data_IF_059829957613
#
_entry.id   IF_059829957613
#
_cell.length_a   1.000
_cell.length_b   1.000
_cell.length_c   1.000
_cell.angle_alpha   90.00
_cell.angle_beta   90.00
_cell.angle_gamma   90.00
#
_symmetry.space_group_name_H-M   'P 1'
#
loop_
_entity.id
_entity.type
_entity.pdbx_description
1 polymer ?
#
# COMPACT_ATOMS: atom_id res chain seq x y z
N UNK A 1 29.15 -12.95 52.84
CA UNK A 1 28.01 -12.05 52.36
C UNK A 1 28.23 -10.85 51.17
N UNK A 2 28.49 -11.37 50.16
CA UNK A 2 28.84 -10.47 49.09
C UNK A 2 27.54 -9.81 48.33
N UNK A 3 27.77 -9.00 47.42
CA UNK A 3 28.59 -7.50 46.98
C UNK A 3 27.63 -7.23 45.95
N UNK A 4 27.78 -5.56 45.80
CA UNK A 4 27.00 -4.83 44.89
C UNK A 4 27.84 -5.03 43.55
N UNK A 5 26.99 -5.33 42.27
CA UNK A 5 27.65 -5.26 40.91
C UNK A 5 26.80 -4.15 40.07
N UNK A 6 27.56 -3.78 38.98
CA UNK A 6 26.78 -2.72 37.35
C UNK A 6 26.36 -3.35 36.76
N UNK A 7 25.59 -2.62 35.63
CA UNK A 7 25.54 -2.44 34.80
C UNK A 7 24.82 -2.82 33.51
N UNK A 8 23.66 -2.43 32.74
CA UNK A 8 23.27 -2.14 31.32
C UNK A 8 22.93 -2.80 30.34
N UNK A 9 21.91 -3.27 29.02
CA UNK A 9 21.56 -2.53 28.15
C UNK A 9 20.51 -3.20 27.53
N UNK A 10 19.56 -1.94 26.98
CA UNK A 10 18.46 -2.00 26.01
C UNK A 10 17.58 -3.30 25.27
N UNK A 11 16.48 -2.68 25.14
CA UNK A 11 15.49 -3.71 23.82
C UNK A 11 13.87 -3.60 23.93
N UNK A 12 13.39 -2.18 23.84
CA UNK A 12 11.87 -1.43 23.87
C UNK A 12 11.91 -1.54 22.34
N UNK A 13 10.77 -2.36 21.66
CA UNK A 13 9.86 -1.68 21.13
C UNK A 13 8.48 -2.25 21.01
N UNK A 14 7.42 -2.16 22.12
CA UNK A 14 6.45 -2.19 21.79
C UNK A 14 5.76 -1.44 20.12
N UNK A 15 4.75 -2.54 19.78
CA UNK A 15 4.42 -2.10 18.53
C UNK A 15 3.11 -1.56 18.71
N UNK A 16 3.14 -0.22 18.46
CA UNK A 16 2.28 0.95 18.79
C UNK A 16 2.32 1.46 17.28
N UNK A 17 1.12 1.35 16.18
CA UNK A 17 0.92 2.20 14.94
C UNK A 17 0.61 1.81 14.36
N UNK A 18 -0.35 1.49 13.63
CA UNK A 18 -1.17 1.89 12.19
C UNK A 18 -2.74 2.01 12.93
N UNK A 19 -3.11 2.71 13.25
CA UNK A 19 -4.55 3.59 13.18
C UNK A 19 -4.69 4.58 12.51
N UNK A 20 -4.90 4.99 11.33
CA UNK A 20 -4.92 6.41 10.94
C UNK A 20 -5.54 6.06 9.34
N UNK A 21 -6.89 5.73 9.08
CA UNK A 21 -7.57 6.26 8.16
C UNK A 21 -8.60 5.81 8.31
N UNK A 22 -9.54 6.91 9.55
CA UNK A 22 -10.71 6.96 9.17
C UNK A 22 -11.30 8.01 10.42
N UNK A 23 -11.52 9.47 9.51
CA UNK A 23 -12.02 9.94 10.84
C UNK A 23 -12.05 11.56 9.96
N UNK A 24 -12.72 11.94 8.90
CA UNK A 24 -13.27 13.57 8.80
C UNK A 24 -14.52 13.49 7.84
N UNK A 25 -15.72 13.45 8.75
CA UNK A 25 -16.78 13.86 9.01
C UNK A 25 -16.96 15.10 9.63
N UNK A 26 -17.61 16.24 9.21
CA UNK A 26 -17.75 17.52 10.12
C UNK A 26 -17.98 17.79 11.27
N UNK A 27 -17.56 19.12 12.13
CA UNK A 27 -19.24 19.80 12.74
C UNK A 27 -18.15 20.95 13.16
N UNK A 28 -19.02 21.96 13.43
CA UNK A 28 -18.57 23.18 13.12
C UNK A 28 -18.43 24.46 14.47
N UNK A 29 -17.88 25.39 14.74
CA UNK A 29 -18.09 26.93 15.21
C UNK A 29 -17.14 26.93 16.72
N UNK A 30 -16.13 27.94 16.43
CA UNK A 30 -15.96 29.10 17.56
C UNK A 30 -15.51 29.11 18.70
N UNK A 31 -14.26 29.62 18.57
CA UNK A 31 -13.74 30.53 19.80
C UNK A 31 -13.30 31.78 19.23
N UNK A 32 -13.72 32.93 19.95
CA UNK A 32 -13.03 34.32 19.87
C UNK A 32 -12.00 34.65 20.45
N UNK A 33 -10.91 35.09 19.70
CA UNK A 33 -9.17 35.71 20.07
C UNK A 33 -8.63 36.03 18.72
N UNK A 34 -9.04 37.67 19.08
CA UNK A 34 -8.33 39.03 18.79
C UNK A 34 -7.39 38.85 17.16
N UNK A 35 -8.01 39.43 16.32
CA UNK A 35 -7.23 40.59 15.05
C UNK A 35 -6.07 41.08 16.17
N UNK A 36 -4.73 41.01 15.90
CA UNK A 36 -3.65 41.71 16.14
C UNK A 36 -3.20 41.73 14.56
N UNK A 37 -3.07 42.80 13.63
CA UNK A 37 -2.75 42.66 12.72
C UNK A 37 -1.44 43.67 12.62
N UNK A 38 0.26 43.04 12.46
CA UNK A 38 1.25 43.66 12.49
C UNK A 38 2.07 42.20 11.36
N UNK A 39 2.29 42.86 10.79
CA UNK A 39 3.21 42.42 9.32
C UNK A 39 3.81 41.12 9.56
N UNK A 40 3.06 40.13 9.08
CA UNK A 40 3.39 38.73 8.93
C UNK A 40 2.32 38.06 7.75
N UNK A 41 2.99 37.40 7.08
CA UNK A 41 2.67 36.90 6.05
C UNK A 41 2.27 35.42 6.67
N UNK A 42 0.66 35.44 6.39
CA UNK A 42 -0.11 34.47 6.74
C UNK A 42 0.46 32.86 6.07
N UNK A 43 0.98 32.56 6.62
CA UNK A 43 1.57 31.14 5.50
C UNK A 43 0.66 30.16 6.70
N UNK A 44 -1.13 30.36 6.51
CA UNK A 44 -1.59 29.19 6.82
C UNK A 44 -1.20 28.14 5.81
N UNK A 45 -1.71 27.17 6.30
CA UNK A 45 -1.39 25.81 5.35
C UNK A 45 -2.40 25.70 4.01
N UNK A 46 -2.46 26.94 3.41
CA UNK A 46 -3.49 26.78 2.13
C UNK A 46 -2.36 26.22 0.88
N UNK A 47 -2.43 25.02 0.73
CA UNK A 47 -1.95 23.99 -0.02
C UNK A 47 -3.16 24.68 -1.23
N UNK A 48 -2.56 25.39 -1.85
CA UNK A 48 -3.20 25.42 -3.30
C UNK A 48 -2.84 23.76 -3.90
N UNK A 49 -4.14 23.45 -4.66
CA UNK A 49 -3.80 22.37 -4.88
C UNK A 49 -3.51 22.25 -6.18
N UNK A 50 -2.08 21.32 -6.51
CA UNK A 50 -1.35 21.03 -7.69
C UNK A 50 -2.08 20.91 -9.12
N UNK A 51 -1.56 21.60 -10.21
CA UNK A 51 -1.72 21.21 -11.49
C UNK A 51 -1.76 19.76 -11.57
N UNK A 52 -2.85 19.32 -12.72
CA UNK A 52 -2.30 18.16 -12.80
C UNK A 52 -0.68 17.60 -13.23
N UNK A 53 -0.62 18.46 -14.03
CA UNK A 53 1.16 18.47 -14.53
C UNK A 53 1.94 18.40 -13.43
N UNK A 54 1.66 19.32 -12.62
CA UNK A 54 2.88 19.62 -11.30
C UNK A 54 2.49 18.39 -10.67
N UNK A 55 1.06 17.31 -10.27
CA UNK A 55 0.85 15.96 -9.39
C UNK A 55 2.17 14.74 -10.58
N UNK A 56 1.95 15.07 -11.44
CA UNK A 56 2.67 13.91 -12.36
C UNK A 56 3.99 13.90 -12.46
N UNK A 57 4.51 15.22 -12.27
CA UNK A 57 5.95 15.39 -12.37
C UNK A 57 6.19 15.06 -10.61
N UNK A 58 5.59 15.54 -9.88
CA UNK A 58 5.91 15.13 -8.26
C UNK A 58 5.74 13.59 -8.29
N UNK A 59 5.00 12.83 -8.69
CA UNK A 59 4.56 11.26 -8.86
C UNK A 59 6.24 10.33 -9.58
N UNK A 60 6.40 11.07 -10.62
CA UNK A 60 7.75 10.89 -11.40
C UNK A 60 9.14 10.80 -10.39
N UNK A 61 9.20 12.27 -9.80
CA UNK A 61 10.35 12.67 -8.90
C UNK A 61 10.24 11.43 -7.93
N UNK A 62 9.06 11.55 -7.17
CA UNK A 62 9.27 10.42 -6.08
C UNK A 62 9.18 9.58 -6.12
N UNK A 63 8.76 8.56 -7.66
CA UNK A 63 8.67 7.22 -7.86
C UNK A 63 10.73 7.17 -8.15
N UNK A 64 11.19 8.23 -8.83
CA UNK A 64 12.29 8.00 -9.42
C UNK A 64 13.35 7.95 -7.62
N UNK A 65 12.97 8.75 -7.01
CA UNK A 65 13.77 8.92 -5.59
C UNK A 65 13.27 7.38 -4.79
N UNK A 66 12.40 6.69 -5.04
CA UNK A 66 12.40 5.61 -4.23
C UNK A 66 13.02 4.59 -4.85
N UNK A 67 13.43 4.27 -6.34
CA UNK A 67 14.01 3.46 -6.98
C UNK A 67 15.80 3.87 -6.61
N UNK A 68 16.34 5.12 -6.34
CA UNK A 68 17.91 5.15 -5.55
C UNK A 68 17.53 4.91 -3.88
N UNK A 69 16.60 4.13 -3.96
CA UNK A 69 16.74 3.62 -2.23
C UNK A 69 16.33 5.09 -1.23
N UNK A 70 15.98 6.48 -1.83
CA UNK A 70 16.06 7.75 -1.01
C UNK A 70 14.22 7.55 -0.34
N UNK A 71 14.29 6.95 0.17
CA UNK A 71 12.53 6.47 0.97
C UNK A 71 11.86 7.40 1.81
N UNK A 72 13.06 8.25 2.38
CA UNK A 72 12.29 9.39 3.18
C UNK A 72 12.55 10.65 2.79
N UNK A 73 13.14 10.89 1.78
CA UNK A 73 13.07 11.96 0.60
C UNK A 73 11.87 11.78 0.24
N UNK A 74 11.51 10.79 -0.69
CA UNK A 74 10.37 10.97 -1.34
C UNK A 74 8.98 10.33 -0.23
N UNK A 75 8.92 10.14 1.22
CA UNK A 75 7.61 10.37 1.65
C UNK A 75 7.71 11.78 2.30
N UNK A 76 8.71 12.56 2.63
CA UNK A 76 8.68 14.17 2.32
C UNK A 76 8.08 14.51 1.06
N UNK A 77 8.56 14.70 0.08
CA UNK A 77 8.27 15.17 -0.79
C UNK A 77 6.40 15.16 -1.28
N UNK A 78 6.28 13.53 -0.87
CA UNK A 78 4.39 13.34 -1.03
C UNK A 78 3.84 13.96 0.39
N UNK A 79 4.31 14.50 1.63
CA UNK A 79 3.95 14.82 2.65
C UNK A 79 3.64 16.27 2.44
N UNK A 80 4.72 17.14 2.27
CA UNK A 80 4.98 18.31 1.38
C UNK A 80 3.80 18.67 0.44
N UNK A 81 4.25 18.17 -0.82
CA UNK A 81 3.12 18.36 -2.15
C UNK A 81 2.11 17.76 -1.76
N UNK A 82 1.65 17.23 -0.66
CA UNK A 82 0.40 16.66 -0.74
C UNK A 82 -0.01 15.74 -1.87
N UNK A 83 0.95 15.02 -2.79
CA UNK A 83 0.61 14.22 -3.83
C UNK A 83 0.66 12.85 -3.66
N UNK A 84 0.36 12.08 -3.59
CA UNK A 84 -0.24 10.70 -3.72
C UNK A 84 0.92 9.88 -4.71
N UNK A 85 2.14 9.29 -4.48
CA UNK A 85 2.66 8.74 -5.97
C UNK A 85 1.85 7.50 -6.13
N UNK A 86 0.77 6.93 -5.65
CA UNK A 86 0.09 6.05 -6.16
C UNK A 86 -1.71 5.96 -6.00
N UNK A 87 -2.42 5.43 -6.54
CA UNK A 87 -3.83 5.60 -5.99
C UNK A 87 -4.07 4.85 -4.92
N UNK A 88 -5.24 5.24 -4.22
CA UNK A 88 -5.45 4.69 -2.84
C UNK A 88 -5.61 3.09 -2.68
N UNK A 89 -6.42 2.57 -4.05
CA UNK A 89 -6.70 1.53 -4.44
C UNK A 89 -5.17 0.56 -4.47
N UNK A 90 -4.44 1.08 -5.33
CA UNK A 90 -3.11 0.50 -5.82
C UNK A 90 -2.27 0.20 -4.28
N UNK A 91 -2.59 1.40 -3.66
CA UNK A 91 -1.88 1.28 -2.23
C UNK A 91 -2.09 0.24 -1.26
N UNK A 92 -3.38 -0.07 -1.04
CA UNK A 92 -4.54 -1.24 -0.53
C UNK A 92 -4.00 -2.68 -1.27
N UNK A 93 -4.15 -2.51 -2.79
CA UNK A 93 -3.58 -3.99 -3.26
C UNK A 93 -1.99 -4.15 -2.79
N UNK A 94 -1.40 -3.39 -2.79
CA UNK A 94 -0.19 -3.41 -2.70
C UNK A 94 0.35 -4.06 -1.13
N UNK A 95 -0.48 -3.68 -0.28
CA UNK A 95 -0.38 -4.09 0.89
C UNK A 95 -0.67 -5.43 1.19
N UNK A 96 -2.20 -5.70 0.95
CA UNK A 96 -2.61 -7.12 0.98
C UNK A 96 -1.99 -7.78 0.49
N UNK A 97 -1.07 -7.95 -0.58
CA UNK A 97 -0.32 -8.62 -1.82
C UNK A 97 0.98 -9.19 -0.45
N UNK A 98 1.49 -8.04 -0.01
CA UNK A 98 2.44 -8.21 0.67
C UNK A 98 2.81 -8.83 1.78
N UNK A 99 1.33 -8.93 2.40
CA UNK A 99 1.01 -9.26 3.95
C UNK A 99 0.32 -10.84 3.22
N UNK A 100 0.14 -11.74 2.27
CA UNK A 100 -0.14 -12.65 1.78
C UNK A 100 -2.04 -12.58 2.16
N UNK A 101 -2.46 -11.23 2.23
CA UNK A 101 -4.07 -11.35 2.49
C UNK A 101 -4.81 -11.62 1.16
N UNK A 102 -4.43 -12.46 0.60
CA UNK A 102 -5.14 -12.95 -0.76
C UNK A 102 -6.45 -12.72 -0.79
N UNK A 103 -7.19 -12.76 -0.15
CA UNK A 103 -9.10 -12.46 -0.21
C UNK A 103 -9.21 -11.14 -0.26
N UNK A 104 -8.24 -10.11 0.70
CA UNK A 104 -8.10 -8.78 0.35
C UNK A 104 -7.79 -8.23 -1.15
N UNK A 105 -6.99 -8.64 -1.44
CA UNK A 105 -6.02 -8.70 -2.44
C UNK A 105 -6.85 -8.77 -3.59
N UNK A 106 -7.74 -10.03 -3.90
CA UNK A 106 -8.39 -9.75 -4.77
C UNK A 106 -9.81 -9.27 -4.74
N UNK A 107 -10.41 -8.70 -3.87
CA UNK A 107 -11.30 -7.72 -3.81
C UNK A 107 -10.67 -6.16 -4.12
N UNK A 108 -9.45 -5.81 -3.49
CA UNK A 108 -9.05 -4.60 -4.09
C UNK A 108 -8.68 -4.76 -5.92
N UNK A 109 -8.32 -5.98 -6.11
CA UNK A 109 -8.15 -6.34 -7.98
C UNK A 109 -9.67 -5.61 -8.37
N UNK A 110 -10.70 -6.14 -8.85
CA UNK A 110 -12.10 -5.71 -8.85
C UNK A 110 -12.02 -4.08 -8.81
N UNK A 111 -11.66 -3.35 -7.73
CA UNK A 111 -11.66 -1.77 -7.63
C UNK A 111 -10.70 -1.40 -8.20
N UNK A 112 -9.98 -2.22 -8.90
CA UNK A 112 -8.72 -1.54 -9.83
C UNK A 112 -9.11 -1.36 -11.25
N UNK A 113 -10.12 -2.45 -11.61
CA UNK A 113 -10.71 -2.51 -13.14
C UNK A 113 -11.46 -1.59 -14.02
N UNK A 114 -11.84 -0.57 -13.68
CA UNK A 114 -11.77 0.69 -13.86
C UNK A 114 -10.35 1.69 -14.32
N UNK A 115 -9.87 1.08 -13.49
CA UNK A 115 -8.43 1.91 -13.39
C UNK A 115 -7.17 1.77 -14.68
N UNK A 116 -7.08 0.40 -14.98
CA UNK A 116 -6.48 -1.12 -15.35
C UNK A 116 -6.30 -0.46 -17.14
N UNK A 117 -5.18 0.05 -17.58
CA UNK A 117 -5.30 0.51 -19.07
C UNK A 117 -5.96 -0.84 -20.24
N UNK A 118 -5.83 -1.91 -19.54
CA UNK A 118 -6.21 -3.11 -20.79
C UNK A 118 -7.53 -3.52 -20.08
N UNK A 119 -8.28 -2.73 -18.86
CA UNK A 119 -9.01 -3.69 -17.78
C UNK A 119 -9.46 -4.93 -17.65
N UNK A 120 -9.98 -5.76 -17.77
CA UNK A 120 -10.04 -7.01 -17.62
C UNK A 120 -9.26 -7.90 -18.20
N UNK A 121 -8.42 -7.58 -19.05
CA UNK A 121 -7.34 -7.79 -19.96
C UNK A 121 -6.34 -8.07 -18.30
N UNK A 122 -5.69 -7.28 -18.16
CA UNK A 122 -4.83 -7.00 -16.81
C UNK A 122 -5.52 -7.55 -15.73
N UNK A 123 -6.22 -7.02 -15.54
CA UNK A 123 -7.28 -8.12 -13.97
C UNK A 123 -7.02 -9.34 -14.51
N UNK A 124 -6.70 -10.17 -14.89
CA UNK A 124 -7.38 -11.63 -15.52
C UNK A 124 -5.53 -11.93 -15.09
N UNK A 125 -4.54 -11.42 -15.64
CA UNK A 125 -3.24 -11.42 -15.81
C UNK A 125 -2.79 -11.37 -14.09
N UNK A 126 -3.04 -10.27 -13.55
CA UNK A 126 -3.19 -9.66 -11.89
C UNK A 126 -3.63 -10.62 -11.44
N UNK A 127 -4.78 -11.18 -11.35
CA UNK A 127 -5.06 -12.50 -10.58
C UNK A 127 -4.80 -13.65 -10.71
N UNK A 128 -3.91 -13.82 -11.90
CA UNK A 128 -3.46 -15.27 -11.69
C UNK A 128 -2.00 -15.05 -11.31
N UNK A 129 -1.23 -13.98 -11.19
CA UNK A 129 -0.13 -13.89 -10.72
C UNK A 129 -0.18 -13.98 -9.01
N UNK A 130 -1.17 -13.76 -8.54
CA UNK A 130 -1.85 -13.73 -7.15
C UNK A 130 -1.84 -15.00 -6.67
N UNK A 131 -2.99 -16.00 -7.62
CA UNK A 131 -3.60 -17.18 -7.00
C UNK A 131 -2.18 -18.03 -7.71
N UNK A 132 -1.29 -17.40 -8.35
CA UNK A 132 0.01 -18.61 -8.45
C UNK A 132 0.81 -18.91 -7.17
N UNK A 133 1.20 -16.84 -6.54
CA UNK A 133 1.59 -17.32 -5.56
C UNK A 133 1.01 -17.49 -4.29
N UNK A 134 -0.12 -17.67 -4.27
CA UNK A 134 -0.63 -18.14 -2.89
C UNK A 134 -1.01 -19.79 -3.12
N UNK A 135 -0.80 -20.82 -4.09
CA UNK A 135 -0.61 -21.77 -4.78
C UNK A 135 0.79 -22.23 -3.91
N UNK A 136 1.67 -21.47 -4.62
CA UNK A 136 2.95 -21.98 -4.43
C UNK A 136 3.43 -21.98 -2.55
N UNK A 137 3.05 -20.91 -2.41
CA UNK A 137 2.81 -20.40 -0.76
C UNK A 137 2.21 -21.92 0.14
N UNK A 138 0.97 -22.06 -0.54
CA UNK A 138 0.31 -23.35 -0.08
C UNK A 138 0.96 -24.63 0.30
N UNK A 139 1.74 -25.15 -0.94
CA UNK A 139 2.74 -25.91 -1.66
C UNK A 139 3.75 -25.95 -0.40
N UNK A 140 4.51 -24.84 -0.26
CA UNK A 140 5.74 -24.29 0.75
C UNK A 140 5.06 -24.69 2.23
N UNK A 141 4.09 -24.34 2.81
CA UNK A 141 3.11 -24.50 3.74
C UNK A 141 2.81 -26.45 4.24
N UNK A 142 3.16 -26.94 2.98
CA UNK A 142 2.67 -28.07 3.75
C UNK A 142 1.54 -28.91 3.26
N UNK A 143 0.63 -28.29 2.73
CA UNK A 143 -0.70 -28.13 2.24
C UNK A 143 -1.28 -28.78 0.83
N UNK A 144 -0.51 -29.55 0.39
CA UNK A 144 -1.03 -29.80 -1.13
C UNK A 144 -2.23 -30.18 -1.74
N UNK A 145 -3.07 -30.68 -0.55
CA UNK A 145 -4.91 -30.62 -1.39
C UNK A 145 -5.12 -29.55 -1.57
N UNK A 146 -4.63 -28.49 -0.24
CA UNK A 146 -5.72 -26.95 -0.73
C UNK A 146 -4.79 -26.45 -1.90
N UNK A 147 -3.38 -26.17 -1.98
CA UNK A 147 -3.02 -26.16 -3.62
C UNK A 147 -3.31 -26.44 -4.56
N UNK A 148 -3.65 -27.81 -4.41
CA UNK A 148 -4.58 -28.28 -5.68
C UNK A 148 -5.80 -28.07 -5.79
N UNK A 149 -6.48 -27.80 -4.62
CA UNK A 149 -7.79 -27.37 -4.82
C UNK A 149 -7.89 -25.59 -5.17
N UNK A 150 -6.94 -24.67 -5.32
CA UNK A 150 -6.54 -23.46 -5.41
C UNK A 150 -5.93 -23.57 -7.31
N UNK A 151 -5.80 -24.31 -7.54
CA UNK A 151 -5.24 -24.91 -9.11
C UNK A 151 -6.23 -25.31 -9.76
N UNK A 152 -7.30 -25.88 -9.16
CA UNK A 152 -8.65 -26.42 -9.93
C UNK A 152 -9.81 -25.51 -10.56
N UNK A 153 -10.11 -25.09 -8.77
CA UNK A 153 -10.89 -24.12 -8.93
C UNK A 153 -10.73 -22.26 -8.86
N UNK A 154 -9.65 -21.94 -9.08
CA UNK A 154 -9.42 -20.45 -8.71
C UNK A 154 -8.60 -20.83 -10.28
N UNK A 155 -7.60 -21.32 -10.02
CA UNK A 155 -6.21 -20.84 -11.50
C UNK A 155 -7.01 -21.41 -12.77
N UNK A 156 -7.05 -22.12 -13.28
CA UNK A 156 -7.69 -23.02 -14.43
C UNK A 156 -9.11 -22.42 -14.70
N UNK A 157 -10.31 -21.89 -14.12
CA UNK A 157 -11.10 -21.14 -14.62
C UNK A 157 -10.66 -19.96 -15.43
N UNK A 158 -9.47 -19.03 -14.92
CA UNK A 158 -9.10 -17.79 -15.67
C UNK A 158 -8.48 -17.97 -17.33
N UNK A 159 -8.66 -19.57 -17.27
CA UNK A 159 -8.03 -19.51 -19.28
C UNK A 159 -7.15 -18.94 -19.67
N UNK A 160 -6.20 -18.16 -18.59
CA UNK A 160 -5.08 -17.63 -19.05
C UNK A 160 -3.54 -18.40 -18.68
N UNK A 161 -2.84 -18.27 -19.06
CA UNK A 161 -1.16 -18.83 -18.93
C UNK A 161 -1.94 -20.30 -19.13
N UNK A 162 -2.18 -21.04 -19.78
CA UNK A 162 -2.91 -23.03 -19.73
C UNK A 162 -1.21 -23.31 -19.46
N UNK A 163 -0.02 -23.03 -20.39
CA UNK A 163 1.12 -23.52 -20.31
C UNK A 163 1.54 -23.49 -18.54
N UNK A 164 1.39 -22.54 -18.24
CA UNK A 164 2.06 -22.58 -16.77
C UNK A 164 1.26 -22.88 -16.03
N UNK A 165 -0.20 -23.06 -16.25
CA UNK A 165 -1.04 -24.09 -15.72
C UNK A 165 -0.62 -25.59 -15.29
N UNK A 166 -0.82 -25.78 -16.79
CA UNK A 166 0.36 -27.22 -16.57
C UNK A 166 1.26 -27.36 -16.21
N UNK A 167 2.24 -26.94 -16.05
CA UNK A 167 3.47 -26.89 -15.07
C UNK A 167 3.51 -26.95 -13.78
N UNK A 168 2.61 -26.15 -13.25
CA UNK A 168 2.46 -25.97 -11.91
C UNK A 168 1.79 -27.76 -11.47
N UNK A 169 0.54 -28.52 -12.64
CA UNK A 169 0.47 -29.27 -11.95
C UNK A 169 1.12 -30.85 -12.39
N UNK A 170 2.57 -30.78 -12.91
CA UNK A 170 3.28 -31.65 -12.87
C UNK A 170 4.44 -31.49 -11.45
#
# INVERSE_FOLDING_TARGET
>A
MQANGFSQHNGTNDIHGIELFNTLQRNPLTAAGREININGILYGPSKRPLSKTDEDIVRLIGQHLRDLGFHRTAEQLTTESGCALEHPTAARFRIHVMTGEYEKAEQDLYSLEGLVKKGKEDIIKMKFLLLEQKYLETLEAGYPMRALQCLRSELTPLKYNTERVHVLST
#
